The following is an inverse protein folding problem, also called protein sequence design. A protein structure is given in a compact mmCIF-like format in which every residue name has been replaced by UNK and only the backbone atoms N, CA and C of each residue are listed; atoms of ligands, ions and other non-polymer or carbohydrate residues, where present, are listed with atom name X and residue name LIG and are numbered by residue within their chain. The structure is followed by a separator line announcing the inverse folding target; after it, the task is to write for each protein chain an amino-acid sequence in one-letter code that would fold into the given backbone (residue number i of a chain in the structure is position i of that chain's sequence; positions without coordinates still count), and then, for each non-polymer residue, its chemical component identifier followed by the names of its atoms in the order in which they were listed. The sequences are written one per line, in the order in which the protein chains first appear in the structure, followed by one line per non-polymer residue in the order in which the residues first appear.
data_IF_417706157519
#
_entry.id   IF_417706157519
#
_cell.length_a   1.000
_cell.length_b   1.000
_cell.length_c   1.000
_cell.angle_alpha   90.00
_cell.angle_beta   90.00
_cell.angle_gamma   90.00
#
_symmetry.space_group_name_H-M   'P 1'
#
loop_
_entity.id
_entity.type
_entity.pdbx_description
1 polymer ?
#
# COMPACT_ATOMS: atom_id res chain seq x y z
N UNK A 1 12.85 -4.44 -13.06
CA UNK A 1 12.06 -5.31 -12.03
C UNK A 1 11.61 -4.34 -11.24
N UNK A 2 11.66 -3.34 -10.77
CA UNK A 2 10.80 -1.79 -10.13
C UNK A 2 9.49 -1.54 -10.72
N UNK A 3 9.69 -1.69 -12.30
CA UNK A 3 8.48 -1.42 -12.76
C UNK A 3 7.05 -2.33 -12.42
N UNK A 4 7.39 -3.74 -12.13
CA UNK A 4 6.61 -5.14 -11.92
C UNK A 4 6.07 -4.54 -10.49
N UNK A 5 6.84 -4.15 -9.64
CA UNK A 5 6.55 -3.79 -8.15
C UNK A 5 5.38 -3.10 -8.03
N UNK A 6 5.79 -1.69 -8.68
CA UNK A 6 4.63 -0.41 -8.85
C UNK A 6 3.38 -1.71 -9.20
N UNK A 7 3.22 -2.11 -10.75
CA UNK A 7 2.09 -2.62 -10.98
C UNK A 7 1.60 -3.57 -10.20
N UNK A 8 2.14 -4.12 -9.37
CA UNK A 8 1.74 -5.27 -8.45
C UNK A 8 1.40 -4.10 -7.04
N UNK A 9 1.69 -2.97 -6.69
CA UNK A 9 1.33 -2.72 -5.56
C UNK A 9 -0.11 -1.89 -6.00
N UNK A 10 -0.12 -1.23 -7.28
CA UNK A 10 -1.06 -0.54 -7.73
C UNK A 10 -2.39 -1.56 -7.73
N UNK A 11 -2.26 -2.92 -8.22
CA UNK A 11 -3.23 -3.47 -8.28
C UNK A 11 -4.00 -4.03 -6.82
N UNK A 12 -3.00 -4.35 -6.11
CA UNK A 12 -3.20 -4.73 -4.82
C UNK A 12 -4.37 -3.15 -3.99
N UNK A 13 -3.51 -2.06 -4.04
CA UNK A 13 -4.51 -1.28 -3.84
C UNK A 13 -5.67 -0.92 -4.78
N UNK A 14 -5.90 -0.98 -5.65
CA UNK A 14 -7.28 -1.05 -6.46
C UNK A 14 -8.02 -2.33 -5.86
N UNK A 15 -8.03 -3.00 -5.50
CA UNK A 15 -8.34 -4.56 -4.96
C UNK A 15 -9.11 -3.92 -3.58
N UNK A 16 -8.42 -2.99 -2.97
CA UNK A 16 -8.49 -2.75 -1.56
C UNK A 16 -9.14 -0.93 -1.42
N UNK A 17 -9.23 -0.57 -2.54
CA UNK A 17 -9.94 0.83 -2.48
C UNK A 17 -11.16 0.98 -1.45
N UNK A 18 -11.94 0.21 -1.26
CA UNK A 18 -13.00 0.38 -0.34
C UNK A 18 -12.69 -0.10 0.73
N UNK A 19 -12.02 -0.75 1.27
CA UNK A 19 -11.45 -0.80 2.70
C UNK A 19 -10.55 -0.01 3.03
N UNK A 20 -9.82 0.45 2.25
CA UNK A 20 -9.00 1.50 2.55
C UNK A 20 -9.36 3.09 2.19
N UNK A 21 -10.59 3.13 2.42
CA UNK A 21 -11.51 4.24 2.43
C UNK A 21 -11.11 5.36 0.98
N UNK A 22 -10.50 4.93 -0.05
CA UNK A 22 -10.15 5.59 -1.72
C UNK A 22 -11.69 5.66 -2.33
N UNK A 23 -12.06 6.69 -2.02
CA UNK A 23 -13.63 7.55 -2.29
C UNK A 23 -14.02 7.12 -3.94
N UNK A 24 -13.25 6.64 -4.91
CA UNK A 24 -13.32 6.27 -6.28
C UNK A 24 -12.12 4.92 -6.63
N UNK A 25 -13.15 4.15 -6.94
CA UNK A 25 -12.76 2.90 -7.88
C UNK A 25 -11.79 3.22 -8.90
N UNK A 26 -11.90 3.92 -9.68
CA UNK A 26 -11.08 4.67 -11.06
C UNK A 26 -10.41 5.77 -10.51
N UNK A 27 -9.33 6.00 -9.45
CA UNK A 27 -8.50 6.72 -8.99
C UNK A 27 -7.95 7.02 -9.60
N UNK A 28 -7.01 5.85 -10.34
CA UNK A 28 -6.38 5.84 -11.32
C UNK A 28 -6.42 6.47 -12.56
N UNK A 29 -7.83 6.92 -12.89
CA UNK A 29 -7.91 7.74 -14.16
C UNK A 29 -8.27 9.55 -13.91
N UNK A 30 -8.34 9.15 -12.53
CA UNK A 30 -8.86 10.41 -12.67
C UNK A 30 -7.67 11.13 -11.79
N UNK A 31 -6.53 10.15 -11.25
CA UNK A 31 -5.13 11.06 -10.56
C UNK A 31 -3.87 10.45 -11.17
N UNK A 32 -2.74 11.00 -11.71
CA UNK A 32 -1.88 10.89 -12.28
C UNK A 32 -0.73 10.32 -10.37
N UNK A 33 -0.34 9.15 -10.79
CA UNK A 33 0.88 8.69 -9.73
C UNK A 33 1.72 8.59 -10.15
N UNK A 34 2.97 9.65 -9.52
CA UNK A 34 4.35 9.98 -10.28
C UNK A 34 5.39 9.04 -9.10
N UNK A 35 5.84 7.86 -8.99
CA UNK A 35 7.00 7.56 -7.84
C UNK A 35 8.18 7.48 -8.68
N UNK A 36 8.81 8.10 -7.85
CA UNK A 36 10.37 8.52 -7.75
C UNK A 36 10.86 7.94 -6.32
N UNK A 37 12.22 6.90 -7.12
CA UNK A 37 12.94 6.51 -6.50
C UNK A 37 14.48 6.82 -6.75
N UNK A 38 14.66 7.73 -5.47
CA UNK A 38 15.89 8.50 -5.26
C UNK A 38 17.36 7.54 -5.47
N UNK A 39 18.19 8.45 -5.51
CA UNK A 39 19.64 7.46 -5.84
C UNK A 39 19.68 6.71 -6.98
N UNK A 40 19.06 7.27 -8.38
CA UNK A 40 19.00 6.40 -9.98
C UNK A 40 20.96 5.27 -9.90
N UNK A 41 21.80 6.19 -9.40
CA UNK A 41 23.31 5.37 -9.89
C UNK A 41 23.54 4.22 -8.74
N UNK A 42 22.61 3.96 -7.52
CA UNK A 42 22.67 2.68 -7.31
C UNK A 42 22.13 1.65 -7.74
N UNK A 43 22.45 0.67 -8.12
CA UNK A 43 21.27 -0.44 -8.46
C UNK A 43 20.08 -1.01 -7.53
N UNK A 44 19.24 -0.94 -7.83
CA UNK A 44 17.95 -1.23 -7.35
C UNK A 44 17.15 -2.37 -7.93
N UNK A 45 18.29 -3.32 -7.84
CA UNK A 45 17.75 -4.25 -8.07
C UNK A 45 16.65 -5.55 -7.34
N UNK A 46 15.50 -5.41 -7.19
CA UNK A 46 15.25 -6.31 -6.74
C UNK A 46 13.40 -5.88 -6.77
N UNK A 47 12.34 -7.05 -6.48
CA UNK A 47 11.07 -6.97 -5.84
C UNK A 47 11.19 -6.36 -4.71
N UNK A 48 12.03 -6.37 -3.91
CA UNK A 48 11.79 -5.94 -2.00
C UNK A 48 11.14 -5.16 -1.90
N UNK A 49 11.01 -3.97 -2.93
CA UNK A 49 10.91 -2.85 -2.51
C UNK A 49 8.66 -2.84 -2.90
N UNK A 50 8.42 -3.57 -3.29
CA UNK A 50 6.91 -3.68 -3.37
C UNK A 50 6.13 -3.84 -2.11
N UNK A 51 6.19 -4.04 -0.63
CA UNK A 51 5.11 -3.37 0.42
C UNK A 51 5.59 -1.82 0.81
N UNK A 52 7.06 -1.85 0.50
CA UNK A 52 7.48 -0.18 0.78
C UNK A 52 6.69 0.84 -0.07
N UNK A 53 6.60 0.22 -1.42
CA UNK A 53 5.57 1.35 -2.24
C UNK A 53 4.13 1.49 -2.30
N UNK A 54 3.59 -0.25 -1.95
CA UNK A 54 2.38 -0.02 -1.85
C UNK A 54 1.74 0.91 -0.39
N UNK A 55 2.64 0.41 0.60
CA UNK A 55 2.33 1.26 2.03
C UNK A 55 2.65 2.87 1.48
N UNK A 56 3.17 3.43 0.63
CA UNK A 56 3.71 4.75 0.39
C UNK A 56 2.75 5.26 -0.95
N UNK A 57 1.99 4.44 -1.60
CA UNK A 57 0.60 4.82 -2.11
C UNK A 57 -0.78 4.67 -1.71
N UNK A 58 -1.15 3.64 -0.32
CA UNK A 58 -1.61 3.96 0.29
C UNK A 58 -1.87 5.02 1.08
N UNK A 59 -0.55 5.12 1.62
CA UNK A 59 -0.60 6.75 2.62
C UNK A 59 -0.89 8.29 1.73
N UNK A 60 -0.26 8.11 0.63
CA UNK A 60 -0.86 9.16 -0.19
C UNK A 60 -1.93 9.41 -0.81
N UNK A 61 -2.99 7.83 -0.97
CA UNK A 61 -4.75 8.12 -1.85
C UNK A 61 -5.51 8.21 -0.17
N UNK A 62 -4.90 7.73 1.13
CA UNK A 62 -5.97 7.78 1.78
C UNK A 62 -5.11 9.62 3.15
N UNK A 63 -4.43 9.87 2.54
CA UNK A 63 -3.58 10.99 3.43
C UNK A 63 -3.29 10.56 4.85
N UNK A 64 -3.11 9.53 5.00
CA UNK A 64 -2.39 8.61 6.71
C UNK A 64 -1.00 8.68 6.27
N UNK A 65 0.07 9.48 6.95
CA UNK A 65 0.97 9.51 6.93
C UNK A 65 1.63 7.92 7.81
N UNK A 66 2.90 7.56 6.86
CA UNK A 66 3.42 6.47 7.38
C UNK A 66 4.29 6.99 8.46
N UNK A 67 4.55 6.27 9.48
CA UNK A 67 5.48 6.10 10.99
C UNK A 67 6.84 6.52 10.41
N UNK A 68 7.55 7.70 10.84
CA UNK A 68 9.07 7.61 10.57
C UNK A 68 9.83 6.40 11.17
N UNK A 69 9.71 5.67 12.10
CA UNK A 69 10.31 5.15 12.89
C UNK A 69 10.16 2.98 12.32
N UNK A 70 9.03 3.36 11.51
CA UNK A 70 8.85 1.96 10.99
C UNK A 70 9.93 1.81 9.51
N UNK A 71 10.41 0.79 9.12
CA UNK A 71 11.28 0.23 8.19
C UNK A 71 10.33 -1.14 7.74
N UNK A 72 10.66 -1.65 6.19
CA UNK A 72 9.70 -2.82 5.94
C UNK A 72 10.39 -3.14 4.60
N UNK A 73 10.26 -4.54 4.13
CA UNK A 73 10.73 -5.57 2.83
C UNK A 73 10.07 -6.18 2.70
N UNK A 74 9.42 -6.96 1.47
CA UNK A 74 8.88 -7.56 1.18
C UNK A 74 8.78 -7.59 -0.51
N UNK A 75 9.00 -8.68 -1.45
CA UNK A 75 7.92 -8.79 -2.69
C UNK A 75 6.43 -8.63 -2.22
N UNK A 76 5.72 -7.96 -3.06
CA UNK A 76 4.12 -8.24 -2.94
C UNK A 76 3.29 -8.94 -4.28
N UNK A 77 2.76 -9.58 -4.02
CA UNK A 77 1.68 -10.62 -4.98
C UNK A 77 0.57 -9.15 -5.03
N UNK A 78 0.06 -9.58 -6.78
CA UNK A 78 -1.43 -9.51 -6.83
C UNK A 78 -2.35 -9.11 -5.64
N UNK A 79 -2.33 -10.25 -5.01
CA UNK A 79 -3.09 -10.33 -3.68
C UNK A 79 -3.12 -9.88 -2.70
N UNK A 80 -1.57 -9.38 -2.91
CA UNK A 80 -1.55 -7.93 -1.01
C UNK A 80 -0.66 -9.31 -0.21
N UNK A 81 -0.33 -10.46 -0.80
CA UNK A 81 0.61 -11.39 -0.33
C UNK A 81 2.02 -11.44 0.09
N UNK A 82 2.91 -11.16 0.86
CA UNK A 82 4.28 -10.37 0.94
C UNK A 82 5.15 -11.90 1.11
N UNK A 83 6.20 -11.27 -0.01
CA UNK A 83 6.91 -12.88 -0.51
C UNK A 83 8.15 -12.83 0.24
N UNK A 84 9.11 -13.89 0.27
CA UNK A 84 10.13 -13.39 0.76
C UNK A 84 11.42 -12.52 -0.23
N UNK A 85 12.50 -12.58 0.61
CA UNK A 85 13.51 -11.68 -0.05
C UNK A 85 14.63 -12.34 0.31
N UNK A 86 16.00 -11.81 -0.27
CA UNK A 86 16.97 -11.88 -0.08
C UNK A 86 17.73 -10.72 0.77
N UNK A 87 18.80 -11.04 1.18
CA UNK A 87 19.83 -9.36 2.17
C UNK A 87 19.10 -9.50 3.31
N UNK A 88 18.24 -9.97 4.15
CA UNK A 88 17.67 -9.53 5.35
C UNK A 88 18.93 -9.06 6.05
N UNK A 89 19.87 -9.83 6.44
CA UNK A 89 20.89 -9.36 7.45
C UNK A 89 21.42 -7.72 7.21
N UNK A 90 21.74 -7.58 6.13
CA UNK A 90 22.46 -6.37 5.21
C UNK A 90 21.18 -5.33 5.87
N UNK A 91 19.75 -5.22 5.42
CA UNK A 91 18.41 -4.49 5.52
C UNK A 91 18.69 -4.24 7.10
N UNK A 92 18.44 -5.38 8.09
CA UNK A 92 18.18 -5.06 9.79
C UNK A 92 19.17 -4.38 10.10
N UNK A 93 20.38 -4.39 9.72
CA UNK A 93 21.75 -3.51 9.89
C UNK A 93 21.80 -2.21 9.28
N UNK A 94 21.12 -2.23 8.15
CA UNK A 94 21.25 -0.66 7.82
C UNK A 94 19.79 0.10 8.38
N UNK A 95 18.78 -0.86 9.04
CA UNK A 95 17.26 0.22 9.69
C UNK A 95 18.24 0.41 11.49
N UNK A 96 18.82 -0.92 11.87
CA UNK A 96 19.55 -0.11 13.21
C UNK A 96 20.06 1.15 12.71
N UNK A 97 21.27 1.35 11.93
CA UNK A 97 22.03 1.99 12.64
C UNK A 97 20.95 3.75 11.50
N UNK A 98 19.91 3.52 11.13
CA UNK A 98 19.19 4.48 10.47
C UNK A 98 18.47 4.69 12.06
N UNK A 99 18.56 3.96 13.20
CA UNK A 99 17.76 4.57 14.11
C UNK A 99 16.37 4.10 13.93
N UNK A 100 15.60 3.37 13.03
CA UNK A 100 14.56 2.75 13.02
C UNK A 100 14.16 1.57 14.13
N UNK A 101 13.27 1.22 14.90
CA UNK A 101 12.59 0.79 15.66
C UNK A 101 11.82 -0.51 15.33
N UNK A 102 11.22 -0.57 14.76
CA UNK A 102 10.39 -1.41 13.96
C UNK A 102 10.79 -1.58 12.39
N UNK A 103 10.94 -2.84 12.25
CA UNK A 103 11.39 -3.52 11.23
C UNK A 103 10.03 -4.59 10.57
N UNK A 104 9.17 -4.50 9.32
CA UNK A 104 8.43 -5.54 9.01
C UNK A 104 9.47 -6.24 8.14
N UNK A 105 9.14 -7.36 8.07
CA UNK A 105 9.79 -8.50 7.60
C UNK A 105 8.46 -10.15 6.81
N UNK A 106 8.57 -10.36 5.35
CA UNK A 106 8.33 -11.35 5.25
C UNK A 106 8.34 -12.36 6.50
N UNK A 107 7.26 -13.30 6.33
CA UNK A 107 6.94 -14.29 7.67
C UNK A 107 8.03 -15.55 7.33
N UNK A 108 8.03 -15.96 5.44
CA UNK A 108 8.95 -16.95 5.75
C UNK A 108 10.65 -16.06 6.10
N UNK A 109 10.72 -14.95 6.32
CA UNK A 109 12.31 -14.44 6.19
C UNK A 109 12.65 -14.77 7.92
N UNK A 110 11.62 -15.44 8.64
CA UNK A 110 11.87 -15.97 10.38
C UNK A 110 12.89 -16.61 10.25
N UNK A 111 12.99 -17.50 9.67
CA UNK A 111 14.12 -18.36 9.24
C UNK A 111 15.31 -17.46 9.67
N UNK A 112 15.46 -16.85 8.29
CA UNK A 112 17.17 -16.17 8.44
C UNK A 112 17.50 -15.60 9.34
N UNK A 113 16.25 -15.15 10.52
CA UNK A 113 16.97 -14.56 12.04
C UNK A 113 17.84 -15.35 12.98
N UNK A 114 17.78 -16.55 12.34
CA UNK A 114 19.14 -17.21 13.34
C UNK A 114 20.36 -16.55 13.12
N UNK A 115 20.67 -16.36 11.86
CA UNK A 115 21.98 -15.54 11.35
C UNK A 115 22.14 -14.40 11.64
N UNK A 116 20.91 -13.67 12.45
CA UNK A 116 20.91 -12.13 12.49
C UNK A 116 21.80 -12.06 14.11
N UNK A 117 22.86 -11.00 14.38
CA UNK A 117 23.33 -10.45 15.81
C UNK A 117 22.17 -10.45 16.91
N UNK A 118 22.47 -10.73 18.14
CA UNK A 118 21.50 -10.75 19.25
C UNK A 118 21.54 -9.22 19.38
N UNK A 119 22.46 -8.61 19.29
CA UNK A 119 22.66 -6.95 19.72
C UNK A 119 22.06 -6.41 18.41
N UNK A 120 21.74 -6.64 17.40
CA UNK A 120 20.95 -6.32 16.44
C UNK A 120 19.55 -6.60 16.89
N UNK A 121 19.12 -8.12 16.84
CA UNK A 121 17.63 -8.21 17.29
C UNK A 121 17.09 -7.71 18.87
N UNK A 122 17.99 -6.96 19.93
CA UNK A 122 17.16 -6.63 20.81
C UNK A 122 17.14 -5.60 20.98
N UNK A 123 17.67 -4.32 19.76
CA UNK A 123 17.18 -2.97 19.53
C UNK A 123 16.63 -3.02 18.50
N UNK A 124 15.90 -3.83 17.82
CA UNK A 124 15.22 -3.68 16.82
C UNK A 124 13.49 -4.65 17.21
N UNK A 125 12.57 -4.26 17.27
CA UNK A 125 11.13 -5.03 16.95
C UNK A 125 10.68 -5.53 15.57
N UNK A 126 11.39 -6.75 15.50
CA UNK A 126 11.07 -7.26 13.65
C UNK A 126 9.65 -8.03 14.71
N UNK A 127 8.83 -7.71 12.96
CA UNK A 127 7.60 -8.21 12.73
C UNK A 127 7.43 -8.98 11.84
N UNK A 128 7.63 -10.07 11.78
CA UNK A 128 7.36 -11.31 10.40
C UNK A 128 5.98 -10.62 10.34
N UNK A 129 5.37 -10.79 8.33
CA UNK A 129 4.27 -10.56 8.17
C UNK A 129 3.70 -11.39 6.78
N UNK A 130 2.77 -11.70 6.67
CA UNK A 130 2.13 -12.33 5.55
C UNK A 130 1.28 -11.52 4.65
N UNK A 131 0.76 -10.37 5.11
CA UNK A 131 -0.45 -10.06 4.25
C UNK A 131 0.37 -8.46 4.01
N UNK A 132 -0.04 -7.71 3.24
CA UNK A 132 -0.24 -6.24 3.19
C UNK A 132 -0.67 -5.54 4.25
N UNK A 133 -1.91 -6.00 4.66
CA UNK A 133 -3.01 -5.37 5.42
C UNK A 133 -2.38 -5.46 6.94
N UNK A 134 -1.53 -6.24 7.76
CA UNK A 134 -0.88 -6.58 8.70
C UNK A 134 0.08 -5.36 8.63
N UNK A 135 1.07 -5.15 7.07
CA UNK A 135 1.98 -4.20 6.86
C UNK A 135 1.51 -2.43 7.41
N UNK A 136 -0.19 -2.24 6.90
CA UNK A 136 -0.78 -1.08 6.98
C UNK A 136 -0.86 -0.45 8.01
N UNK A 137 -1.58 -1.86 9.21
CA UNK A 137 -1.69 -1.74 10.33
C UNK A 137 -0.51 -1.35 11.35
N UNK A 138 0.23 -1.75 11.07
CA UNK A 138 1.50 -1.09 11.90
C UNK A 138 2.37 0.34 11.46
N UNK A 139 2.56 0.50 10.20
CA UNK A 139 3.14 1.16 9.25
C UNK A 139 2.73 2.24 9.20
N UNK A 140 1.36 2.79 9.19
CA UNK A 140 0.83 4.13 9.31
C UNK A 140 0.02 4.23 10.10
N UNK A 141 -0.02 5.43 10.70
CA UNK A 141 -0.14 6.52 11.83
C UNK A 141 -1.62 6.25 12.44
N UNK A 142 -2.30 5.68 11.78
CA UNK A 142 -3.60 5.72 12.37
C UNK A 142 -4.88 4.54 11.01
N UNK A 143 -5.31 3.87 11.35
CA UNK A 143 -5.89 2.97 10.37
C UNK A 143 -6.87 3.36 9.58
N UNK A 144 -6.81 3.32 8.42
CA UNK A 144 -7.65 3.70 6.94
C UNK A 144 -9.30 3.04 7.20
N UNK A 145 -10.25 4.43 7.29
CA UNK A 145 -11.21 3.80 7.19
C UNK A 145 -12.24 3.76 6.37
N UNK A 146 -12.66 2.65 6.48
CA UNK A 146 -13.34 1.93 5.10
C UNK A 146 -14.06 3.01 4.23
N UNK A 147 -14.69 3.17 3.16
CA UNK A 147 -16.01 3.58 2.46
C UNK A 147 -17.20 2.99 3.46
N UNK A 148 -18.16 3.78 4.17
CA UNK A 148 -19.83 3.29 4.42
C UNK A 148 -20.23 3.03 3.42
N UNK A 149 -20.61 2.33 2.74
CA UNK A 149 -22.07 2.14 2.02
C UNK A 149 -23.14 3.01 2.05
N UNK A 150 -23.47 4.16 1.75
CA UNK A 150 -24.54 4.69 1.72
C UNK A 150 -25.51 4.24 0.85
N UNK A 151 -26.66 2.80 1.68
CA UNK A 151 -27.59 2.37 0.48
C UNK A 151 -28.85 3.62 0.41
N UNK A 152 -28.82 4.65 0.48
CA UNK A 152 -29.73 5.75 0.11
C UNK A 152 -28.96 6.04 -1.22
N UNK A 153 -27.49 6.46 -1.22
CA UNK A 153 -26.86 7.25 -2.25
C UNK A 153 -27.32 6.54 -3.81
N UNK A 154 -27.73 5.49 -3.93
CA UNK A 154 -27.80 5.04 -5.20
C UNK A 154 -29.31 5.11 -5.77
N UNK A 155 -30.17 5.05 -4.48
CA UNK A 155 -31.45 5.75 -5.09
C UNK A 155 -31.88 7.14 -5.27
N UNK A 156 -31.19 7.81 -4.78
CA UNK A 156 -31.07 9.12 -5.33
C UNK A 156 -30.01 9.61 -6.71
N UNK A 157 -29.10 8.69 -6.92
CA UNK A 157 -28.24 9.02 -8.19
C UNK A 157 -29.47 8.41 -9.49
N UNK A 158 -30.05 7.45 -9.07
CA UNK A 158 -31.26 6.44 -10.56
C UNK A 158 -32.28 7.78 -10.43
N UNK A 159 -32.58 8.65 -9.92
CA UNK A 159 -33.64 9.69 -9.43
C UNK A 159 -33.08 10.55 -10.20
N UNK A 160 -32.31 11.03 -9.96
CA UNK A 160 -31.43 12.13 -11.13
C UNK A 160 -31.79 11.63 -12.32
N UNK A 161 -30.93 10.72 -12.89
CA UNK A 161 -31.40 10.05 -14.18
C UNK A 161 -31.89 9.83 -14.55
N UNK A 162 -33.42 9.57 -14.17
CA UNK A 162 -34.48 9.56 -14.31
C UNK A 162 -35.47 10.22 -14.81
N UNK A 163 -34.97 11.47 -14.02
CA UNK A 163 -35.51 12.89 -14.44
C UNK A 163 -34.70 13.63 -15.64
N UNK A 164 -33.42 13.64 -15.70
CA UNK A 164 -32.81 14.27 -16.61
C UNK A 164 -33.25 13.82 -18.20
N UNK A 165 -33.89 12.51 -18.16
CA UNK A 165 -33.95 11.74 -19.28
C UNK A 165 -35.50 12.01 -19.72
N UNK A 166 -36.40 12.84 -18.90
CA UNK A 166 -37.60 13.21 -19.21
C UNK A 166 -37.94 14.73 -19.88
N UNK A 167 -36.85 15.25 -19.04
CA UNK A 167 -36.81 17.18 -19.74
C UNK A 167 -36.33 16.96 -21.25
N UNK A 168 -35.19 15.72 -21.60
CA UNK A 168 -34.88 15.69 -23.02
C UNK A 168 -35.90 15.56 -23.87
N UNK A 169 -37.08 14.91 -24.02
CA UNK A 169 -37.80 13.86 -24.93
C UNK A 169 -39.02 15.06 -24.65
N UNK A 170 -39.01 16.21 -24.00
CA UNK A 170 -40.11 17.17 -24.00
C UNK A 170 -40.24 17.89 -25.09
N UNK A 171 -38.78 18.81 -25.17
CA UNK A 171 -38.38 19.89 -25.83
C UNK A 171 -38.28 19.59 -27.40
N UNK A 172 -38.76 18.20 -28.58
CA UNK A 172 -38.59 18.00 -29.15
C UNK A 172 -40.09 18.19 -30.17
N UNK A 173 -40.88 18.22 -29.32
CA UNK A 173 -42.48 18.61 -30.49
C UNK A 173 -43.24 20.19 -30.26
N UNK A 174 -42.28 21.00 -30.95
CA UNK A 174 -43.21 22.39 -31.56
C UNK A 174 -42.06 22.78 -32.86
#
# INVERSE_FOLDING_TARGET
MLFRSVHAAMTVVRSRAKSLGIESEDFYEKKDIHIHVPEGAVPKDGPSAGVAMCTAIVSVLTSIPVRADVAMTGEITLRGEVLPIGGLKEKLLAAHRGGIKTVLIPEENSRDLAEIPDNIKENLEIRPVKWIDEVLEVALTEAPKPLVEDPNGKEEAEKKSARGSKEENSSLHH
#
